data_IF_746968207119
#
_entry.id   IF_746968207119
#
_cell.length_a   1.000
_cell.length_b   1.000
_cell.length_c   1.000
_cell.angle_alpha   90.00
_cell.angle_beta   90.00
_cell.angle_gamma   90.00
#
_symmetry.space_group_name_H-M   'P 1'
#
loop_
_entity.id
_entity.type
_entity.pdbx_description
1 polymer ?
#
# COMPACT_ATOMS: atom_id res chain seq x y z
N UNK A 1 -15.05 6.57 -51.09
CA UNK A 1 -14.71 7.98 -50.04
C UNK A 1 -14.81 6.85 -48.77
N UNK A 2 -13.90 5.96 -48.92
CA UNK A 2 -13.59 5.20 -47.85
C UNK A 2 -11.98 5.28 -47.12
N UNK A 3 -11.31 5.70 -47.98
CA UNK A 3 -9.88 5.67 -47.39
C UNK A 3 -9.62 6.67 -46.46
N UNK A 4 -10.42 7.91 -46.08
CA UNK A 4 -9.89 9.35 -45.28
C UNK A 4 -10.74 8.69 -43.86
N UNK A 5 -11.36 7.82 -43.84
CA UNK A 5 -11.63 7.39 -42.07
C UNK A 5 -10.71 6.66 -41.46
N UNK A 6 -9.30 6.12 -42.06
CA UNK A 6 -8.29 5.12 -41.83
C UNK A 6 -7.17 5.76 -40.95
N UNK A 7 -7.06 7.19 -41.22
CA UNK A 7 -6.29 7.88 -41.18
C UNK A 7 -6.08 8.99 -40.08
N UNK A 8 -7.12 8.62 -38.85
CA UNK A 8 -7.20 9.92 -37.62
C UNK A 8 -6.51 9.09 -36.46
N UNK A 9 -6.45 7.31 -36.13
CA UNK A 9 -6.61 7.14 -34.88
C UNK A 9 -4.62 6.64 -34.58
N UNK A 10 -3.62 6.80 -35.32
CA UNK A 10 -2.72 6.51 -34.90
C UNK A 10 -1.61 7.80 -34.12
N UNK A 11 -2.49 8.63 -33.41
CA UNK A 11 -2.05 9.74 -32.26
C UNK A 11 -1.64 9.05 -31.41
N UNK A 12 0.01 9.13 -30.80
CA UNK A 12 0.54 8.71 -29.53
C UNK A 12 0.03 9.94 -28.78
N UNK A 13 -0.46 9.79 -27.31
CA UNK A 13 -0.60 10.22 -26.13
C UNK A 13 0.53 10.74 -25.73
N UNK A 14 1.14 11.74 -25.44
CA UNK A 14 2.79 11.96 -24.35
C UNK A 14 1.62 12.43 -23.08
N UNK A 15 2.41 11.67 -22.07
CA UNK A 15 2.48 12.06 -20.48
C UNK A 15 3.19 12.50 -20.19
N UNK A 16 3.49 14.13 -19.22
CA UNK A 16 4.59 14.87 -18.72
C UNK A 16 3.88 14.22 -16.85
N UNK A 17 4.88 14.06 -16.48
CA UNK A 17 4.52 13.20 -15.12
C UNK A 17 5.85 14.38 -14.39
N UNK A 18 5.58 15.30 -13.33
CA UNK A 18 6.36 15.21 -12.32
C UNK A 18 6.10 15.87 -10.90
N UNK A 19 7.52 15.64 -10.21
CA UNK A 19 7.71 16.19 -9.10
C UNK A 19 8.53 17.52 -8.52
N UNK A 20 8.21 17.86 -7.70
CA UNK A 20 8.84 19.08 -7.33
C UNK A 20 8.91 19.38 -5.60
N UNK A 21 9.86 19.85 -5.33
CA UNK A 21 10.30 20.37 -3.38
C UNK A 21 11.08 21.52 -3.65
N UNK A 22 9.91 22.03 -2.87
CA UNK A 22 10.47 23.79 -1.94
C UNK A 22 11.40 23.03 -0.39
N UNK A 23 12.50 23.50 -0.48
CA UNK A 23 13.15 22.72 0.76
C UNK A 23 12.91 24.33 1.75
N UNK A 24 12.46 25.65 1.03
CA UNK A 24 12.76 27.17 1.83
C UNK A 24 11.16 26.76 2.30
N UNK A 25 10.10 26.38 1.75
CA UNK A 25 8.89 26.49 2.28
C UNK A 25 8.01 24.92 2.98
N UNK A 26 9.16 23.92 2.81
CA UNK A 26 8.57 22.46 3.31
C UNK A 26 7.68 22.11 2.11
N UNK A 27 7.51 22.34 0.99
CA UNK A 27 5.85 22.40 -0.14
C UNK A 27 6.80 21.00 -0.84
N UNK A 28 5.96 20.33 -1.51
CA UNK A 28 6.35 19.26 -2.20
C UNK A 28 4.57 19.21 -3.42
N UNK A 29 5.25 18.93 -4.53
CA UNK A 29 4.29 19.00 -5.51
C UNK A 29 4.55 18.13 -6.38
N UNK A 30 3.46 17.46 -7.10
CA UNK A 30 3.13 16.72 -8.02
C UNK A 30 2.12 17.05 -8.73
N UNK A 31 2.49 17.20 -10.48
CA UNK A 31 1.77 17.02 -11.42
C UNK A 31 2.02 16.04 -12.87
N UNK A 32 0.94 15.93 -13.07
CA UNK A 32 0.89 15.10 -14.56
C UNK A 32 -0.07 16.14 -15.79
N UNK A 33 0.69 16.05 -16.96
CA UNK A 33 0.16 17.11 -18.49
C UNK A 33 0.11 15.70 -19.14
N UNK A 34 -1.17 15.60 -19.64
CA UNK A 34 -1.60 14.94 -20.94
C UNK A 34 -1.85 15.94 -22.15
N UNK A 35 -1.37 15.22 -22.97
CA UNK A 35 -1.33 15.87 -24.62
C UNK A 35 -1.59 15.01 -25.54
N UNK A 36 -2.85 15.49 -26.58
CA UNK A 36 -3.48 14.56 -26.95
C UNK A 36 -3.21 14.25 -28.34
N UNK A 37 -3.47 13.86 -29.16
CA UNK A 37 -3.10 13.61 -30.57
C UNK A 37 -2.92 14.77 -31.32
N UNK A 38 -3.60 16.00 -31.12
CA UNK A 38 -3.93 17.02 -31.52
C UNK A 38 -3.26 18.07 -31.23
N UNK A 39 -1.90 17.56 -30.21
CA UNK A 39 -0.41 18.80 -29.65
C UNK A 39 -1.17 19.62 -28.98
N UNK A 40 -2.05 19.25 -28.22
CA UNK A 40 -3.05 20.02 -27.28
C UNK A 40 -2.81 19.77 -26.17
N UNK A 41 -2.82 20.09 -24.72
CA UNK A 41 -2.96 19.97 -23.57
C UNK A 41 -4.35 19.93 -23.20
N UNK A 42 -4.68 18.48 -23.19
CA UNK A 42 -5.82 17.98 -23.36
C UNK A 42 -5.87 17.85 -21.26
N UNK A 43 -5.59 17.25 -20.58
CA UNK A 43 -6.15 16.98 -19.62
C UNK A 43 -4.44 17.20 -18.16
N UNK A 44 -4.73 17.76 -16.92
CA UNK A 44 -3.65 17.87 -16.35
C UNK A 44 -4.08 18.07 -14.44
N UNK A 45 -3.10 17.39 -13.87
CA UNK A 45 -3.70 17.32 -12.40
C UNK A 45 -2.16 17.93 -11.78
N UNK A 46 -2.62 18.30 -10.85
CA UNK A 46 -1.70 18.99 -9.71
C UNK A 46 -1.73 19.04 -8.63
N UNK A 47 -1.00 18.62 -7.22
CA UNK A 47 -1.30 18.81 -5.85
C UNK A 47 0.22 19.31 -5.26
N UNK A 48 -0.35 20.17 -4.18
CA UNK A 48 1.10 20.42 -3.49
C UNK A 48 0.95 20.54 -1.98
N UNK A 49 1.60 20.44 -0.92
CA UNK A 49 1.64 19.69 0.04
C UNK A 49 2.66 19.64 0.91
N UNK A 50 2.34 20.02 2.61
CA UNK A 50 3.84 20.29 2.94
C UNK A 50 4.21 18.79 3.50
N UNK A 51 3.53 17.87 3.08
CA UNK A 51 3.87 16.35 3.91
C UNK A 51 4.70 15.74 2.67
N UNK A 52 6.14 15.30 3.04
CA UNK A 52 7.12 14.96 2.51
C UNK A 52 7.12 13.71 1.56
N UNK A 53 5.80 12.43 2.34
CA UNK A 53 5.27 11.23 1.31
C UNK A 53 4.85 12.00 -0.14
N UNK A 54 4.84 12.86 0.06
CA UNK A 54 4.49 13.03 -1.43
C UNK A 54 5.53 12.90 -2.63
N UNK A 55 6.60 13.30 -2.04
CA UNK A 55 7.20 13.56 -3.17
C UNK A 55 8.22 12.09 -3.17
N UNK A 56 7.67 10.75 -2.20
CA UNK A 56 8.41 9.82 -2.10
C UNK A 56 7.88 8.63 -3.37
N UNK A 57 6.75 9.16 -3.91
CA UNK A 57 6.46 8.59 -5.52
C UNK A 57 7.06 8.81 -6.69
N UNK A 58 7.31 7.67 -7.02
CA UNK A 58 8.60 7.38 -8.18
C UNK A 58 7.46 7.53 -9.64
N UNK A 59 8.50 9.06 -10.29
CA UNK A 59 8.04 8.96 -11.48
C UNK A 59 7.59 8.04 -12.74
N UNK A 60 8.79 6.68 -12.29
CA UNK A 60 8.46 5.39 -13.11
C UNK A 60 6.77 4.92 -13.12
N UNK A 61 6.19 5.23 -12.13
CA UNK A 61 5.21 4.55 -11.66
C UNK A 61 3.92 4.57 -13.34
N UNK A 62 3.52 3.90 -13.41
CA UNK A 62 2.46 3.84 -14.55
C UNK A 62 1.24 5.31 -14.13
N UNK A 63 1.37 6.01 -15.50
CA UNK A 63 0.72 7.35 -15.12
C UNK A 63 -0.45 7.68 -14.63
N UNK A 64 -1.71 6.56 -14.65
CA UNK A 64 -2.82 5.88 -14.43
C UNK A 64 -2.83 5.96 -12.34
N UNK A 65 -1.87 5.34 -11.80
CA UNK A 65 -1.63 5.29 -10.74
C UNK A 65 -1.17 6.53 -10.26
N UNK A 66 -0.34 6.96 -10.90
CA UNK A 66 0.30 8.51 -10.41
C UNK A 66 -1.08 9.58 -10.57
N UNK A 67 -2.07 9.47 -11.42
CA UNK A 67 -2.98 10.77 -11.57
C UNK A 67 -3.82 9.95 -10.29
N UNK A 68 -4.09 9.02 -10.51
CA UNK A 68 -5.08 8.58 -9.08
C UNK A 68 -4.39 8.67 -7.84
N UNK A 69 -3.33 8.95 -7.52
CA UNK A 69 -2.57 9.15 -6.22
C UNK A 69 -2.72 10.58 -6.19
N UNK A 70 -2.31 11.59 -6.73
CA UNK A 70 -2.78 13.28 -7.04
C UNK A 70 -4.52 13.10 -6.48
N UNK A 71 -5.06 12.55 -7.43
CA UNK A 71 -6.64 12.68 -7.17
C UNK A 71 -6.76 12.27 -5.55
N UNK A 72 -6.52 11.06 -5.08
CA UNK A 72 -7.10 10.75 -4.07
C UNK A 72 -6.43 11.59 -2.68
N UNK A 73 -5.46 11.87 -2.82
CA UNK A 73 -4.92 13.03 -1.83
C UNK A 73 -5.49 14.34 -2.17
N UNK A 74 -6.00 14.50 -3.04
CA UNK A 74 -6.94 16.00 -2.82
C UNK A 74 -8.41 15.57 -2.25
N UNK A 75 -8.57 14.50 -2.59
CA UNK A 75 -9.91 13.77 -2.07
C UNK A 75 -9.54 14.03 -0.22
N UNK A 76 -8.46 13.33 0.01
CA UNK A 76 -8.22 13.39 1.57
C UNK A 76 -8.11 14.78 2.27
N UNK A 77 -7.79 15.89 1.43
CA UNK A 77 -7.86 17.17 1.73
C UNK A 77 -6.77 17.69 2.09
N UNK A 78 -5.60 16.89 2.56
CA UNK A 78 -4.58 16.90 3.08
C UNK A 78 -3.29 17.75 2.00
N UNK A 79 -3.73 18.89 1.34
CA UNK A 79 -2.82 19.73 0.57
C UNK A 79 -3.26 20.90 1.24
N UNK A 80 -1.66 22.08 0.34
CA UNK A 80 -2.28 23.34 0.24
C UNK A 80 -3.31 23.83 -1.39
N UNK A 81 -4.06 24.31 -0.71
CA UNK A 81 -5.26 24.56 -1.61
C UNK A 81 -5.36 25.87 -2.29
N UNK A 82 -4.25 26.89 -1.86
CA UNK A 82 -4.15 28.20 -2.38
C UNK A 82 -3.14 27.81 -3.47
N UNK A 83 -1.92 27.16 -3.35
CA UNK A 83 -0.96 26.79 -4.18
C UNK A 83 -1.53 26.37 -5.38
N UNK A 84 -2.04 24.64 -4.94
CA UNK A 84 -2.11 24.05 -5.55
C UNK A 84 -3.51 24.53 -6.80
N UNK A 85 -4.09 25.48 -6.59
CA UNK A 85 -5.12 25.92 -7.20
C UNK A 85 -4.17 26.99 -8.34
N UNK A 86 -3.47 27.94 -7.35
CA UNK A 86 -2.94 28.68 -8.66
C UNK A 86 -1.86 28.35 -9.62
N UNK A 87 -1.32 27.00 -9.38
CA UNK A 87 -0.70 25.98 -10.63
C UNK A 87 -1.47 25.59 -11.54
N UNK A 88 -2.69 25.21 -10.89
CA UNK A 88 -3.89 24.43 -11.89
C UNK A 88 -4.27 25.24 -12.81
N UNK A 89 -4.35 26.92 -12.26
CA UNK A 89 -5.11 27.73 -13.06
C UNK A 89 -4.02 28.26 -14.57
N UNK A 90 -2.45 28.03 -13.93
CA UNK A 90 -1.32 28.74 -14.52
C UNK A 90 -1.47 27.55 -15.76
N UNK A 91 -1.66 26.11 -15.34
CA UNK A 91 -1.45 25.13 -16.57
C UNK A 91 -3.14 25.16 -17.11
N UNK A 92 -3.96 25.90 -16.79
CA UNK A 92 -5.45 26.05 -17.55
C UNK A 92 -5.25 26.48 -18.24
N UNK A 93 -4.18 27.84 -18.21
CA UNK A 93 -4.02 28.78 -19.51
C UNK A 93 -3.09 28.46 -20.32
N UNK A 94 -2.41 27.64 -20.28
CA UNK A 94 -1.36 26.78 -21.31
C UNK A 94 -2.21 26.67 -22.94
N UNK A 95 -3.72 25.93 -22.88
CA UNK A 95 -4.22 26.31 -23.82
C UNK A 95 -4.97 27.58 -24.78
N UNK A 96 -4.78 28.63 -23.88
CA UNK A 96 -5.01 29.98 -24.24
C UNK A 96 -3.71 30.37 -24.90
N UNK A 97 -3.04 30.17 -24.84
CA UNK A 97 -2.10 30.41 -25.51
C UNK A 97 -0.96 29.76 -26.64
N UNK A 98 -1.15 29.42 -27.53
CA UNK A 98 -1.15 28.89 -28.74
C UNK A 98 0.73 28.80 -29.05
N UNK A 99 1.17 30.07 -28.74
CA UNK A 99 2.38 29.54 -29.01
C UNK A 99 3.32 29.10 -27.82
N UNK A 100 2.83 29.42 -26.72
CA UNK A 100 3.49 28.59 -25.68
C UNK A 100 3.22 27.33 -25.74
N UNK A 101 1.91 26.85 -25.62
CA UNK A 101 1.68 25.42 -26.06
C UNK A 101 2.15 24.49 -27.22
N UNK A 102 2.42 25.10 -27.91
CA UNK A 102 3.50 24.77 -29.40
C UNK A 102 4.72 24.15 -28.96
N UNK A 103 5.39 25.11 -28.46
CA UNK A 103 6.56 25.42 -27.54
C UNK A 103 6.73 24.34 -26.70
N UNK A 104 6.20 24.42 -25.78
CA UNK A 104 5.99 23.36 -24.70
C UNK A 104 5.58 21.68 -25.18
N UNK A 105 5.29 21.42 -26.08
CA UNK A 105 4.50 20.79 -26.60
C UNK A 105 5.35 19.99 -27.78
N UNK A 106 6.10 20.55 -28.66
CA UNK A 106 7.51 20.38 -29.37
C UNK A 106 8.62 19.82 -29.02
N UNK A 107 9.07 20.63 -27.00
CA UNK A 107 9.92 20.15 -26.24
C UNK A 107 9.55 19.02 -25.70
N UNK A 108 8.24 18.38 -25.60
CA UNK A 108 7.90 17.28 -24.90
C UNK A 108 7.92 16.33 -26.13
N UNK A 109 7.23 16.35 -27.46
CA UNK A 109 7.53 15.26 -28.53
C UNK A 109 9.11 15.68 -28.59
N UNK A 110 10.12 15.56 -28.82
CA UNK A 110 11.35 15.70 -28.44
C UNK A 110 12.45 14.95 -27.81
N UNK A 111 11.55 14.83 -26.46
CA UNK A 111 12.09 14.61 -25.58
C UNK A 111 13.26 15.74 -24.74
N UNK A 112 13.34 17.05 -25.70
CA UNK A 112 13.67 17.64 -24.91
C UNK A 112 13.58 18.24 -23.58
N UNK A 113 14.15 17.40 -21.78
CA UNK A 113 13.73 17.38 -21.18
C UNK A 113 14.46 18.65 -20.24
N UNK A 114 15.41 19.31 -20.80
CA UNK A 114 16.55 20.41 -20.40
C UNK A 114 15.28 21.79 -20.46
N UNK A 115 14.89 21.67 -21.80
CA UNK A 115 13.77 23.24 -21.59
C UNK A 115 12.50 23.23 -21.78
N UNK A 116 11.84 21.53 -21.72
CA UNK A 116 10.86 21.46 -20.73
C UNK A 116 10.96 21.66 -19.70
N UNK A 117 12.13 21.01 -18.75
CA UNK A 117 12.19 21.45 -16.97
C UNK A 117 12.20 22.85 -17.03
N UNK A 118 13.05 23.76 -18.20
CA UNK A 118 12.97 25.05 -17.56
C UNK A 118 11.54 25.64 -17.44
N UNK A 119 11.18 25.73 -18.81
CA UNK A 119 9.75 26.12 -18.68
C UNK A 119 8.67 25.71 -17.53
N UNK A 120 8.46 24.78 -16.92
CA UNK A 120 7.86 24.27 -16.22
C UNK A 120 8.21 24.47 -14.92
N UNK A 121 9.23 24.76 -14.74
CA UNK A 121 10.29 25.14 -13.34
C UNK A 121 9.24 26.89 -13.66
N UNK A 122 9.71 27.39 -14.43
CA UNK A 122 9.57 28.87 -14.29
C UNK A 122 7.76 29.14 -13.94
N UNK A 123 6.62 28.21 -14.61
CA UNK A 123 5.68 28.25 -14.34
C UNK A 123 5.14 28.09 -12.90
N UNK A 124 5.92 27.19 -12.33
CA UNK A 124 5.59 26.74 -10.97
C UNK A 124 6.27 27.81 -10.15
N UNK A 125 7.62 28.19 -10.35
CA UNK A 125 8.37 29.04 -9.08
C UNK A 125 7.93 30.61 -9.62
N UNK A 126 6.85 30.55 -10.80
CA UNK A 126 5.75 32.18 -10.80
C UNK A 126 5.32 32.07 -9.36
N UNK A 127 5.07 30.65 -8.75
CA UNK A 127 3.55 30.66 -7.96
C UNK A 127 4.24 30.44 -6.33
N UNK A 128 5.67 29.71 -6.28
CA UNK A 128 6.28 28.92 -5.15
C UNK A 128 6.94 30.17 -4.63
N UNK A 129 7.62 31.07 -5.55
CA UNK A 129 8.87 31.79 -5.19
C UNK A 129 10.26 31.39 -4.63
N UNK A 130 10.39 30.10 -4.70
CA UNK A 130 11.85 29.50 -4.25
C UNK A 130 12.99 29.58 -4.80
N UNK A 131 13.77 29.90 -4.34
CA UNK A 131 15.21 30.16 -4.56
C UNK A 131 15.70 28.27 -4.93
N UNK A 132 15.33 27.85 -3.97
CA UNK A 132 15.87 26.33 -3.51
C UNK A 132 14.70 25.32 -4.82
N UNK A 133 14.17 25.76 -5.57
CA UNK A 133 13.05 24.57 -5.98
C UNK A 133 14.10 23.75 -6.52
N UNK A 134 13.26 22.30 -6.60
CA UNK A 134 14.09 21.36 -7.28
C UNK A 134 12.72 20.82 -8.00
N UNK A 135 13.04 20.11 -9.27
CA UNK A 135 12.26 19.78 -9.78
C UNK A 135 12.74 18.81 -10.84
N UNK A 136 11.99 17.57 -10.73
CA UNK A 136 11.82 16.64 -11.89
C UNK A 136 10.95 15.99 -12.45
N UNK A 137 10.95 15.93 -14.03
CA UNK A 137 10.18 14.97 -14.97
C UNK A 137 10.27 13.55 -15.91
N UNK A 138 9.32 13.46 -16.34
CA UNK A 138 9.45 12.12 -16.81
C UNK A 138 8.08 12.06 -17.85
N UNK A 139 8.86 11.90 -19.25
CA UNK A 139 7.77 11.91 -19.98
C UNK A 139 7.34 10.37 -20.47
N UNK A 140 5.80 9.67 -20.80
CA UNK A 140 5.74 8.48 -20.53
C UNK A 140 4.52 8.70 -21.88
N UNK A 141 4.82 7.82 -23.33
CA UNK A 141 4.08 7.64 -24.45
C UNK A 141 2.83 6.17 -24.39
N UNK A 142 1.76 6.80 -24.93
CA UNK A 142 0.85 5.66 -24.69
C UNK A 142 -0.02 5.85 -26.10
N UNK A 143 -0.37 4.61 -26.07
CA UNK A 143 -1.38 4.50 -27.78
C UNK A 143 -3.17 4.73 -27.51
N UNK A 144 -3.40 5.41 -28.27
CA UNK A 144 -4.84 5.50 -28.27
C UNK A 144 -5.83 4.35 -27.76
N UNK A 145 -5.38 3.38 -27.91
CA UNK A 145 -5.94 1.93 -27.25
C UNK A 145 -5.42 1.61 -25.77
N UNK A 146 -4.52 1.89 -25.88
CA UNK A 146 -4.56 2.03 -24.07
C UNK A 146 -5.07 2.48 -22.80
N UNK A 147 -5.38 3.92 -23.65
CA UNK A 147 -5.91 4.92 -23.03
C UNK A 147 -7.56 4.92 -23.29
N UNK A 148 -8.18 3.83 -24.12
CA UNK A 148 -9.38 3.57 -24.31
C UNK A 148 -9.46 2.20 -23.26
N UNK A 149 -9.08 1.47 -23.37
CA UNK A 149 -9.05 0.07 -22.44
C UNK A 149 -8.93 0.29 -20.69
N UNK A 150 -8.26 1.42 -20.61
CA UNK A 150 -7.83 2.33 -19.63
C UNK A 150 -9.02 2.64 -18.69
N UNK A 151 -9.94 3.70 -19.75
CA UNK A 151 -10.93 4.36 -19.58
C UNK A 151 -12.32 3.65 -19.97
N UNK A 152 -12.22 2.01 -20.21
CA UNK A 152 -13.60 1.72 -20.35
C UNK A 152 -13.58 0.48 -19.12
N UNK A 153 -12.30 0.47 -18.31
CA UNK A 153 -12.54 -0.55 -17.26
C UNK A 153 -12.64 0.50 -16.09
N UNK A 154 -12.45 1.82 -16.04
CA UNK A 154 -12.76 2.64 -14.97
C UNK A 154 -13.99 3.55 -15.09
N UNK A 155 -14.90 3.10 -16.47
CA UNK A 155 -16.44 3.34 -16.23
C UNK A 155 -16.82 2.42 -16.24
N UNK A 156 -16.85 1.17 -15.65
CA UNK A 156 -17.23 -0.31 -15.39
C UNK A 156 -17.32 0.31 -13.66
N UNK A 157 -18.86 0.40 -13.37
CA UNK A 157 -18.81 0.72 -11.42
C UNK A 157 -18.29 -0.65 -10.67
N UNK A 158 -17.16 0.19 -10.45
CA UNK A 158 -16.20 -0.46 -9.18
C UNK A 158 -16.82 -0.51 -7.91
N UNK A 159 -17.88 -1.81 -7.64
CA UNK A 159 -17.84 -2.28 -6.10
C UNK A 159 -16.68 -2.08 -6.03
N UNK A 160 -16.51 -1.42 -4.60
CA UNK A 160 -15.55 -1.03 -4.03
C UNK A 160 -14.33 -2.11 -3.81
N UNK A 161 -13.07 -2.33 -4.11
CA UNK A 161 -11.87 -2.90 -3.99
C UNK A 161 -10.94 -2.33 -4.95
N UNK A 162 -10.35 -0.98 -4.42
CA UNK A 162 -8.81 -0.84 -5.27
C UNK A 162 -7.99 -1.76 -4.23
N UNK A 163 -7.90 -2.81 -4.87
CA UNK A 163 -6.15 -3.94 -4.87
C UNK A 163 -5.65 -3.07 -5.68
N UNK A 164 -4.48 -1.93 -5.63
CA UNK A 164 -3.83 -1.99 -6.56
C UNK A 164 -2.52 -2.86 -7.02
N UNK A 165 -2.75 -3.28 -7.71
CA UNK A 165 -2.08 -4.65 -8.76
C UNK A 165 -0.91 -3.63 -9.73
N UNK A 166 0.32 -3.70 -9.26
CA UNK A 166 1.31 -3.91 -10.28
C UNK A 166 2.30 -4.59 -9.48
N UNK A 167 3.19 -5.68 -10.35
CA UNK A 167 3.79 -7.04 -9.90
C UNK A 167 3.59 -7.96 -10.45
N UNK A 168 3.98 -7.73 -11.66
CA UNK A 168 4.12 -8.63 -13.23
C UNK A 168 4.23 -10.40 -12.19
N UNK A 169 3.61 -11.17 -11.83
CA UNK A 169 3.48 -13.01 -11.78
C UNK A 169 2.72 -13.28 -12.60
N UNK A 170 2.93 -13.85 -13.68
CA UNK A 170 1.32 -14.71 -14.86
C UNK A 170 0.44 -15.66 -13.52
N UNK A 171 -0.39 -14.96 -13.21
CA UNK A 171 -1.26 -15.96 -12.39
C UNK A 171 -2.34 -15.60 -12.25
N UNK A 172 -3.66 -15.01 -12.94
CA UNK A 172 -4.64 -14.94 -12.48
C UNK A 172 -5.40 -15.66 -10.92
N UNK A 173 -5.08 -15.25 -9.97
CA UNK A 173 -5.43 -14.88 -8.71
C UNK A 173 -5.94 -14.11 -8.24
N UNK A 174 -6.81 -14.83 -7.00
CA UNK A 174 -7.42 -14.02 -6.44
C UNK A 174 -7.22 -13.41 -5.27
N UNK A 175 -7.22 -12.39 -5.28
CA UNK A 175 -6.42 -11.59 -4.05
C UNK A 175 -7.81 -11.36 -2.30
N UNK A 176 -7.67 -11.85 -1.71
CA UNK A 176 -8.83 -11.74 -0.41
C UNK A 176 -8.00 -11.00 0.73
N UNK A 177 -9.30 -10.12 1.48
CA UNK A 177 -8.76 -9.48 3.01
C UNK A 177 -8.38 -10.58 4.20
N UNK A 178 -7.45 -10.79 4.57
CA UNK A 178 -7.32 -12.10 5.30
C UNK A 178 -6.38 -11.03 6.86
N UNK A 179 -6.47 -11.87 8.13
CA UNK A 179 -6.20 -11.40 9.48
C UNK A 179 -5.62 -12.41 10.03
N UNK A 180 -4.40 -12.01 10.40
CA UNK A 180 -3.48 -13.34 10.63
C UNK A 180 -3.99 -13.59 12.42
N UNK A 181 -3.55 -14.80 12.90
CA UNK A 181 -4.03 -15.19 14.14
C UNK A 181 -2.66 -15.08 15.19
N UNK A 182 -3.31 -14.01 16.29
CA UNK A 182 -2.23 -13.62 17.04
C UNK A 182 -1.13 -14.69 18.05
N UNK A 183 -0.27 -15.08 18.35
CA UNK A 183 0.06 -15.97 19.15
C UNK A 183 1.15 -14.95 19.94
N UNK A 184 0.85 -14.48 21.45
CA UNK A 184 1.82 -13.83 22.04
C UNK A 184 3.19 -14.43 23.00
N UNK A 185 2.86 -15.71 23.19
CA UNK A 185 3.57 -16.72 23.95
C UNK A 185 4.65 -17.72 22.81
N UNK A 186 4.06 -18.28 21.83
CA UNK A 186 4.62 -19.30 21.06
C UNK A 186 4.72 -18.67 19.25
N UNK A 187 4.03 -17.15 19.51
CA UNK A 187 4.21 -16.93 17.73
C UNK A 187 5.70 -16.23 17.20
N UNK A 188 5.59 -16.20 16.02
CA UNK A 188 6.84 -15.77 15.07
C UNK A 188 6.86 -14.54 15.12
N UNK A 189 8.12 -13.67 15.32
CA UNK A 189 7.45 -11.89 15.34
C UNK A 189 7.65 -11.85 13.96
N UNK A 190 6.59 -10.98 13.30
CA UNK A 190 5.94 -10.28 12.23
C UNK A 190 7.81 -10.31 11.33
N UNK A 191 8.57 -9.59 12.12
CA UNK A 191 9.85 -9.12 11.40
C UNK A 191 10.79 -9.99 11.15
N UNK A 192 10.72 -11.64 11.89
CA UNK A 192 11.19 -12.57 11.41
C UNK A 192 10.68 -13.54 10.19
N UNK A 193 9.47 -13.42 10.11
CA UNK A 193 8.94 -13.85 8.80
C UNK A 193 9.88 -14.20 7.61
N UNK A 194 9.55 -15.26 7.09
CA UNK A 194 9.98 -15.37 5.57
C UNK A 194 9.36 -15.89 4.77
N UNK A 195 9.58 -15.79 2.90
CA UNK A 195 8.80 -16.07 2.19
C UNK A 195 8.75 -18.16 2.18
N UNK A 196 7.81 -18.48 2.37
CA UNK A 196 7.86 -20.30 2.49
C UNK A 196 7.51 -20.27 4.04
N UNK A 197 7.32 -19.61 5.11
CA UNK A 197 6.40 -19.91 6.03
C UNK A 197 5.00 -20.35 6.02
N UNK A 198 4.26 -20.99 7.17
CA UNK A 198 2.96 -21.20 6.79
C UNK A 198 2.56 -20.55 7.85
N UNK A 199 1.82 -19.81 8.21
CA UNK A 199 0.98 -18.37 8.95
C UNK A 199 -0.91 -19.23 9.10
N UNK A 200 -1.12 -18.80 10.30
CA UNK A 200 -2.77 -19.02 10.68
C UNK A 200 -3.35 -17.79 10.32
N UNK A 201 -4.65 -17.54 9.13
CA UNK A 201 -5.07 -16.97 8.68
C UNK A 201 -6.46 -16.98 9.16
N UNK A 202 -7.31 -15.86 9.10
CA UNK A 202 -8.94 -15.63 8.89
C UNK A 202 -8.88 -14.92 7.82
N UNK A 203 -10.25 -15.36 7.35
CA UNK A 203 -10.77 -14.70 5.92
C UNK A 203 -11.47 -13.38 6.79
N UNK A 204 -11.76 -12.16 6.34
CA UNK A 204 -12.52 -10.75 7.01
C UNK A 204 -13.68 -11.13 6.04
N UNK A 205 -14.80 -11.61 6.33
CA UNK A 205 -16.44 -11.44 5.43
C UNK A 205 -16.21 -9.77 5.51
N UNK A 206 -15.47 -9.27 4.44
CA UNK A 206 -15.96 -7.92 4.38
C UNK A 206 -16.48 -7.62 3.27
N UNK A 207 -16.79 -8.66 2.20
CA UNK A 207 -17.52 -7.89 0.83
C UNK A 207 -18.13 -9.45 0.28
N UNK A 208 -18.63 -9.35 -0.88
CA UNK A 208 -19.49 -10.55 -1.52
C UNK A 208 -18.31 -11.05 -2.27
N UNK A 209 -17.13 -10.84 -2.20
CA UNK A 209 -15.51 -11.63 -2.77
C UNK A 209 -15.34 -12.89 -1.61
N UNK A 210 -15.15 -12.24 -0.37
CA UNK A 210 -14.66 -13.12 0.54
C UNK A 210 -16.04 -13.92 0.92
N UNK A 211 -16.71 -13.52 1.68
CA UNK A 211 -18.08 -14.19 1.75
C UNK A 211 -18.18 -15.54 0.49
N UNK A 212 -18.01 -15.23 -0.42
CA UNK A 212 -18.36 -16.29 -1.48
C UNK A 212 -17.22 -17.60 -1.39
N UNK A 213 -15.79 -16.84 -1.64
CA UNK A 213 -14.84 -18.37 -0.93
C UNK A 213 -14.86 -18.79 0.83
N UNK A 214 -15.51 -17.77 1.66
CA UNK A 214 -15.92 -18.13 2.80
C UNK A 214 -16.86 -19.54 2.69
N UNK A 215 -17.62 -19.10 1.92
CA UNK A 215 -18.60 -20.19 1.53
C UNK A 215 -18.49 -21.55 0.99
N UNK A 216 -17.77 -21.18 -0.46
CA UNK A 216 -16.83 -22.15 -0.97
C UNK A 216 -16.29 -22.84 -0.33
N UNK A 217 -15.37 -22.59 0.66
CA UNK A 217 -14.53 -23.39 0.90
C UNK A 217 -14.85 -24.02 2.50
N UNK A 218 -16.38 -23.94 2.56
CA UNK A 218 -17.18 -24.05 3.97
C UNK A 218 -16.37 -23.75 5.05
N UNK A 219 -15.99 -22.52 5.48
CA UNK A 219 -15.13 -21.78 6.13
C UNK A 219 -16.12 -21.26 7.83
N UNK A 220 -17.48 -21.38 7.23
CA UNK A 220 -18.20 -20.63 7.82
C UNK A 220 -18.53 -21.73 9.36
N UNK A 221 -18.71 -21.60 10.59
CA UNK A 221 -18.81 -22.17 11.58
C UNK A 221 -19.86 -21.10 12.35
N UNK A 222 -20.50 -21.95 13.27
CA UNK A 222 -21.89 -21.12 14.52
C UNK A 222 -21.26 -20.03 15.46
N UNK A 223 -19.59 -20.33 15.68
CA UNK A 223 -18.86 -18.76 16.31
C UNK A 223 -18.10 -18.13 14.98
N UNK A 224 -18.37 -18.25 14.17
CA UNK A 224 -17.88 -17.49 12.94
C UNK A 224 -16.83 -17.53 11.89
N UNK A 225 -15.80 -17.20 11.34
CA UNK A 225 -15.25 -17.87 10.02
C UNK A 225 -14.14 -18.91 10.47
N UNK A 226 -13.58 -19.88 10.24
CA UNK A 226 -12.67 -20.93 10.34
C UNK A 226 -11.72 -20.36 10.19
N UNK A 227 -9.86 -20.80 11.17
CA UNK A 227 -9.21 -20.33 10.92
C UNK A 227 -8.16 -21.42 10.04
N UNK A 228 -7.50 -20.70 8.31
CA UNK A 228 -6.63 -21.51 7.90
C UNK A 228 -5.19 -21.61 7.65
N UNK A 229 -4.45 -22.27 7.15
CA UNK A 229 -3.19 -22.33 7.17
C UNK A 229 -3.27 -21.32 5.73
N UNK A 230 -1.79 -20.22 6.04
CA UNK A 230 -1.96 -19.49 4.28
C UNK A 230 -0.27 -20.00 4.69
N UNK A 231 0.05 -19.70 2.99
CA UNK A 231 1.85 -19.54 2.63
C UNK A 231 2.23 -18.10 2.66
N UNK A 232 3.49 -17.94 2.97
CA UNK A 232 3.85 -16.70 3.35
C UNK A 232 4.30 -16.63 1.32
N UNK A 233 4.14 -15.99 0.68
CA UNK A 233 5.08 -15.65 -0.87
C UNK A 233 5.73 -14.35 -1.27
N UNK A 234 5.31 -13.43 -0.49
CA UNK A 234 5.67 -11.93 -0.32
C UNK A 234 5.62 -11.44 0.56
N UNK A 235 6.24 -10.25 1.13
CA UNK A 235 6.43 -9.74 1.94
C UNK A 235 7.00 -8.41 1.91
N UNK A 236 6.04 -7.21 1.83
CA UNK A 236 6.53 -5.83 1.38
C UNK A 236 6.56 -5.38 3.05
N UNK A 237 7.57 -4.37 3.19
CA UNK A 237 7.87 -3.51 4.39
C UNK A 237 8.01 -2.38 4.04
N UNK A 238 7.15 -1.49 3.96
CA UNK A 238 7.74 0.30 3.51
C UNK A 238 8.81 0.31 4.48
N UNK A 239 9.29 1.30 4.15
CA UNK A 239 10.61 2.14 4.49
C UNK A 239 10.64 2.87 5.81
N UNK A 240 10.49 2.51 6.77
CA UNK A 240 9.75 3.33 8.02
C UNK A 240 9.53 2.69 9.77
N UNK A 241 10.04 3.24 10.93
CA UNK A 241 10.05 2.87 11.73
C UNK A 241 8.61 2.46 12.24
N UNK A 242 7.16 3.09 11.92
CA UNK A 242 6.09 2.61 11.95
C UNK A 242 4.94 2.59 10.84
N UNK A 243 5.55 2.11 9.54
CA UNK A 243 4.92 1.84 8.12
C UNK A 243 4.07 0.46 8.66
N UNK A 244 3.32 -0.15 7.89
CA UNK A 244 2.51 -1.18 7.57
C UNK A 244 3.27 -2.33 7.16
N UNK A 245 3.14 -3.80 7.54
CA UNK A 245 3.72 -5.00 6.93
C UNK A 245 2.99 -5.16 5.91
N UNK A 246 3.09 -5.69 4.76
CA UNK A 246 1.99 -6.10 3.96
C UNK A 246 2.67 -7.23 4.09
N UNK A 247 1.54 -8.28 4.02
CA UNK A 247 2.00 -10.15 3.78
C UNK A 247 1.10 -10.97 2.70
N UNK A 248 1.77 -11.27 1.90
CA UNK A 248 0.85 -12.10 0.96
C UNK A 248 1.25 -13.14 1.10
N UNK A 249 0.14 -14.16 1.31
CA UNK A 249 0.29 -15.58 1.39
C UNK A 249 -1.29 -16.30 0.79
N UNK A 250 -0.39 -17.39 0.10
CA UNK A 250 -1.34 -18.05 -0.53
C UNK A 250 -2.06 -19.38 0.35
N UNK A 251 -3.56 -19.23 0.00
CA UNK A 251 -4.21 -19.74 1.36
C UNK A 251 -4.49 -21.22 0.02
N UNK A 252 -4.40 -20.84 -1.30
CA UNK A 252 -4.92 -22.23 -1.40
C UNK A 252 -4.59 -21.81 -3.47
N UNK A 253 -4.50 -22.78 -4.31
CA UNK A 253 -3.94 -22.31 -5.76
C UNK A 253 -4.83 -21.49 -6.26
N UNK A 254 -4.35 -20.16 -6.41
CA UNK A 254 -4.61 -19.24 -7.35
C UNK A 254 -5.21 -18.66 -6.55
N UNK A 255 -5.81 -18.56 -5.02
CA UNK A 255 -6.35 -17.83 -3.81
C UNK A 255 -5.22 -17.12 -2.75
N UNK A 256 -4.98 -15.62 -2.93
CA UNK A 256 -4.26 -15.66 -2.45
C UNK A 256 -4.73 -14.34 -0.63
N UNK A 257 -3.73 -14.32 0.41
CA UNK A 257 -4.83 -13.63 1.64
C UNK A 257 -3.63 -12.15 1.55
N UNK A 258 -4.15 -11.22 1.30
CA UNK A 258 -3.69 -9.89 1.97
C UNK A 258 -3.95 -9.49 3.22
N UNK A 259 -2.80 -9.62 3.78
CA UNK A 259 -2.60 -8.96 4.96
C UNK A 259 -2.10 -7.80 5.51
N UNK A 260 -2.50 -6.90 6.36
CA UNK A 260 -1.97 -5.94 6.80
C UNK A 260 -1.85 -5.44 7.85
N UNK A 261 -0.41 -5.58 8.39
CA UNK A 261 -0.15 -5.09 10.11
C UNK A 261 0.68 -3.96 10.00
N UNK A 262 -0.02 -3.06 11.03
CA UNK A 262 0.71 -1.84 11.30
C UNK A 262 1.44 -2.03 12.62
N UNK A 263 1.61 -2.60 13.63
CA UNK A 263 2.74 -3.03 14.64
C UNK A 263 3.70 -4.06 14.18
N UNK A 264 5.28 -4.09 13.94
CA UNK A 264 6.20 -4.96 13.69
C UNK A 264 6.54 -5.75 14.77
N UNK A 265 5.72 -5.72 16.17
CA UNK A 265 5.84 -6.19 17.32
C UNK A 265 5.28 -7.53 17.24
N UNK A 266 4.36 -7.73 16.61
CA UNK A 266 3.24 -8.99 16.66
C UNK A 266 3.92 -9.67 16.77
N UNK A 267 3.20 -11.03 16.94
CA UNK A 267 3.58 -12.42 17.12
C UNK A 267 2.77 -13.36 16.05
N UNK A 268 2.97 -14.22 15.13
CA UNK A 268 2.19 -14.85 14.65
C UNK A 268 1.70 -15.91 14.27
N UNK A 269 1.02 -16.89 14.91
CA UNK A 269 0.70 -18.51 15.00
C UNK A 269 1.00 -18.69 13.92
N UNK A 270 2.23 -19.55 14.09
CA UNK A 270 2.65 -20.46 12.79
C UNK A 270 1.65 -21.91 12.80
N UNK A 271 1.69 -22.50 11.41
CA UNK A 271 1.16 -23.82 11.26
C UNK A 271 2.04 -24.82 12.12
N UNK A 272 1.49 -25.62 12.82
CA UNK A 272 2.23 -26.94 13.23
C UNK A 272 1.33 -28.15 12.47
N UNK A 273 2.13 -28.96 12.42
CA UNK A 273 1.39 -30.02 11.43
C UNK A 273 0.85 -30.64 12.19
N UNK A 274 1.33 -30.86 13.69
CA UNK A 274 1.12 -31.84 14.83
C UNK A 274 0.01 -31.75 15.54
N UNK A 275 -0.25 -30.34 15.76
CA UNK A 275 -1.32 -29.72 16.88
C UNK A 275 -2.57 -29.31 16.00
N UNK A 276 -2.31 -28.77 14.47
CA UNK A 276 -3.79 -28.23 13.63
C UNK A 276 -3.98 -29.49 12.61
N UNK A 277 -3.79 -30.17 12.53
CA UNK A 277 -4.41 -31.22 11.15
C UNK A 277 -5.21 -32.12 11.63
N UNK A 278 -5.77 -31.83 12.95
CA UNK A 278 -7.03 -32.53 13.53
C UNK A 278 -8.16 -32.14 13.05
N UNK A 279 -8.33 -30.91 12.64
CA UNK A 279 -9.57 -30.14 12.06
C UNK A 279 -9.81 -30.70 10.99
N UNK A 280 -9.37 -31.62 10.17
CA UNK A 280 -10.04 -32.05 9.06
C UNK A 280 -9.89 -33.69 8.69
N UNK A 281 -11.19 -34.16 9.65
CA UNK A 281 -11.75 -35.75 9.67
C UNK A 281 -12.58 -35.54 10.73
N UNK A 282 -14.14 -35.41 10.44
CA UNK A 282 -14.87 -35.90 11.31
C UNK A 282 -16.30 -35.49 9.85
N UNK A 283 -16.53 -36.82 9.18
CA UNK A 283 -17.04 -37.09 8.58
C UNK A 283 -17.80 -38.39 8.75
N UNK A 284 -18.46 -39.25 9.39
CA UNK A 284 -19.12 -40.82 9.55
C UNK A 284 -18.02 -41.80 9.98
N UNK A 285 -18.98 -43.03 10.03
CA UNK A 285 -18.73 -42.83 11.04
C UNK A 285 -18.12 -44.86 11.85
N UNK A 286 -18.20 -45.15 13.05
CA UNK A 286 -18.09 -45.96 13.79
C UNK A 286 -17.49 -47.45 13.41
N UNK A 287 -16.66 -47.84 14.74
CA UNK A 287 -16.75 -49.05 15.07
C UNK A 287 -15.06 -49.34 16.50
N UNK A 288 -15.26 -48.91 17.30
CA UNK A 288 -15.04 -49.95 18.42
C UNK A 288 -13.70 -50.12 19.08
N UNK A 289 -13.62 -50.44 20.54
CA UNK A 289 -12.47 -50.86 20.92
C UNK A 289 -11.40 -50.67 20.53
N UNK A 290 -10.02 -50.77 21.94
CA UNK A 290 -10.16 -51.26 23.38
C UNK A 290 -9.12 -50.36 24.43
N UNK A 291 -9.20 -50.17 25.37
CA UNK A 291 -8.43 -49.99 26.72
C UNK A 291 -6.97 -49.63 26.63
N UNK A 292 -6.39 -48.92 27.21
CA UNK A 292 -5.32 -48.30 28.72
C UNK A 292 -4.37 -48.89 28.75
N UNK A 293 -3.52 -48.97 29.41
CA UNK A 293 -3.39 -48.12 30.69
C UNK A 293 -2.37 -46.63 30.83
N UNK A 294 -2.85 -45.76 32.09
CA UNK A 294 -1.96 -44.75 32.33
C UNK A 294 -0.40 -45.00 32.70
N UNK A 295 0.51 -44.25 32.84
CA UNK A 295 1.22 -43.78 33.93
C UNK A 295 1.91 -42.71 34.30
N UNK A 296 1.68 -42.13 34.82
CA UNK A 296 1.95 -40.88 35.93
C UNK A 296 3.32 -40.46 35.79
N UNK A 297 3.76 -38.68 35.24
CA UNK A 297 4.31 -38.21 36.55
C UNK A 297 4.58 -36.98 36.27
N UNK A 298 3.98 -35.70 37.28
CA UNK A 298 4.86 -34.36 37.72
C UNK A 298 5.65 -34.15 36.91
N UNK A 299 5.38 -32.63 36.42
CA UNK A 299 6.34 -31.74 37.09
C UNK A 299 5.10 -30.16 37.03
N UNK A 300 5.13 -29.94 37.90
CA UNK A 300 4.41 -28.62 38.16
C UNK A 300 5.21 -27.56 38.62
N UNK A 301 5.55 -26.85 37.61
CA UNK A 301 6.33 -25.57 38.01
C UNK A 301 5.68 -24.69 39.25
N UNK A 302 6.00 -24.51 40.05
CA UNK A 302 6.18 -23.48 41.27
C UNK A 302 6.83 -22.54 40.81
N UNK A 303 6.04 -21.16 40.22
CA UNK A 303 6.99 -20.07 39.74
C UNK A 303 6.66 -18.72 39.91
N UNK A 304 5.55 -18.90 40.56
CA UNK A 304 4.68 -17.43 40.47
C UNK A 304 5.22 -16.51 41.86
N UNK A 305 5.86 -16.93 42.99
CA UNK A 305 5.78 -16.56 43.94
C UNK A 305 7.14 -15.13 44.15
N UNK A 306 8.00 -15.75 43.90
CA UNK A 306 9.24 -15.71 44.02
C UNK A 306 9.63 -14.25 42.84
N UNK A 307 9.04 -14.72 41.93
CA UNK A 307 9.07 -12.84 41.26
C UNK A 307 8.17 -11.53 41.47
N UNK A 308 7.29 -11.64 42.18
CA UNK A 308 6.65 -11.02 43.02
C UNK A 308 7.28 -10.53 44.08
N UNK A 309 7.84 -11.24 44.72
CA UNK A 309 8.96 -10.73 46.05
C UNK A 309 10.02 -10.30 45.85
N UNK A 310 10.85 -10.03 44.39
CA UNK A 310 11.91 -9.34 43.75
C UNK A 310 11.62 -8.53 43.16
N UNK A 311 11.07 -7.59 42.40
CA UNK A 311 9.48 -6.77 42.41
C UNK A 311 9.32 -5.81 43.29
N UNK A 312 9.01 -6.29 44.88
CA UNK A 312 8.79 -5.32 45.62
C UNK A 312 10.38 -5.13 46.10
N UNK A 313 10.91 -6.06 46.43
CA UNK A 313 12.55 -5.22 46.81
C UNK A 313 13.17 -4.77 46.26
N UNK A 314 12.66 -4.67 44.88
CA UNK A 314 13.35 -3.92 44.23
C UNK A 314 12.83 -2.29 44.06
N UNK A 315 11.38 -2.08 44.57
CA UNK A 315 10.92 -0.99 44.03
C UNK A 315 11.30 -0.12 45.98
N UNK A 316 11.39 -0.94 46.66
CA UNK A 316 11.69 -0.39 47.94
C UNK A 316 12.92 0.37 48.05
N UNK A 317 13.82 -0.43 47.19
CA UNK A 317 15.66 -0.20 47.13
C UNK A 317 15.18 1.32 45.91
N UNK A 318 14.40 1.45 45.21
CA UNK A 318 14.08 2.81 44.17
C UNK A 318 14.23 3.95 45.44
N UNK A 319 13.10 3.44 46.18
CA UNK A 319 12.24 4.64 47.11
C UNK A 319 13.20 4.83 48.14
N UNK A 320 14.48 4.29 48.98
CA UNK A 320 15.18 4.44 49.30
C UNK A 320 15.93 5.35 49.17
N UNK A 321 16.64 4.88 47.57
CA UNK A 321 17.42 6.04 47.14
C UNK A 321 17.24 7.20 46.53
N UNK A 322 15.69 7.29 46.44
CA UNK A 322 15.17 8.54 46.06
C UNK A 322 14.85 9.32 47.41
N UNK A 323 14.88 8.91 48.38
CA UNK A 323 14.47 9.68 49.92
C UNK A 323 16.20 10.08 50.24
N UNK A 324 17.24 9.04 49.99
CA UNK A 324 18.64 9.85 50.24
C UNK A 324 19.27 10.58 49.48
N UNK A 325 18.62 10.70 48.14
CA UNK A 325 19.18 11.38 47.06
C UNK A 325 18.33 13.27 47.64
N UNK A 326 17.31 13.63 47.97
CA UNK A 326 16.33 14.36 48.55
C UNK A 326 17.46 15.13 49.61
N UNK A 327 17.92 14.17 50.75
CA UNK A 327 18.67 14.33 51.98
C UNK A 327 19.76 14.77 51.25
N UNK A 328 20.62 14.32 50.43
CA UNK A 328 21.89 14.86 49.99
C UNK A 328 21.34 15.94 49.37
N UNK A 329 20.06 16.69 48.58
CA UNK A 329 20.22 17.39 47.77
C UNK A 329 19.87 18.48 49.11
N UNK A 330 20.00 18.40 49.86
CA UNK A 330 19.32 19.74 51.07
C UNK A 330 20.80 19.94 51.93
#
# INVERSE_FOLDING_TARGET
>A
MDSEISAQQEGNILIVKGRFKSNSMNLYGLFLLTFNAMKKLDSHHVIVSSYSDMYDVELSTPWHTFEEYIVDRKWKGNYNNSMTASIMETFNKIPDDVRNQKILYDNVYNYDYDQMDLILYDMINRIIHDKNLVMESLIQEISLTELQNIKEDRSKPQNGNDNHEEGKKDSSGTILQVKPVLAPLNGKPIYELRIGDKIMVKIIPATSKENYYIDLYNLREEKGVKIIPATVIDIKSSAGKNNPIEILAEIMPGVYGLCKEDEKLIKLKMFDPKTDSKVNEKGKPAAVRKDTPASDANNETQSSGKSIIIMASLFVIILFLFILLIMLSW
#
